data_IF_981232813889
#
_entry.id   IF_981232813889
#
_cell.length_a   1.000
_cell.length_b   1.000
_cell.length_c   1.000
_cell.angle_alpha   90.00
_cell.angle_beta   90.00
_cell.angle_gamma   90.00
#
_symmetry.space_group_name_H-M   'P 1'
#
loop_
_entity.id
_entity.type
_entity.pdbx_description
1 polymer ?
#
# COMPACT_ATOMS: atom_id res chain seq x y z
N UNK A 1 6.01 11.79 -27.22
CA UNK A 1 4.73 12.35 -26.50
C UNK A 1 5.52 12.62 -25.18
N UNK A 2 5.07 13.64 -24.85
CA UNK A 2 4.88 13.47 -23.32
C UNK A 2 4.49 12.81 -22.48
N UNK A 3 4.67 12.09 -21.85
CA UNK A 3 4.70 10.88 -20.54
C UNK A 3 3.22 12.07 -20.03
N UNK A 4 3.60 13.53 -19.45
CA UNK A 4 3.01 14.32 -18.48
C UNK A 4 1.85 14.85 -18.99
N UNK A 5 1.40 14.46 -20.30
CA UNK A 5 0.15 14.50 -20.84
C UNK A 5 -0.91 13.47 -21.21
N UNK A 6 -1.12 12.10 -20.44
CA UNK A 6 -1.06 11.15 -20.32
C UNK A 6 -2.09 11.11 -19.45
N UNK A 7 -3.30 10.93 -19.07
CA UNK A 7 -3.87 10.22 -17.92
C UNK A 7 -3.61 9.36 -16.87
N UNK A 8 -3.96 9.38 -15.67
CA UNK A 8 -3.97 8.21 -14.37
C UNK A 8 -5.19 7.97 -14.58
N UNK A 9 -5.05 6.23 -14.46
CA UNK A 9 -6.08 5.73 -14.52
C UNK A 9 -5.90 4.93 -12.82
N UNK A 10 -7.41 5.45 -12.34
CA UNK A 10 -7.88 4.87 -10.85
C UNK A 10 -8.53 3.65 -11.41
N UNK A 11 -8.13 2.73 -10.79
CA UNK A 11 -9.04 1.13 -10.53
C UNK A 11 -9.62 1.30 -9.12
N UNK A 12 -10.80 0.96 -8.90
CA UNK A 12 -11.15 0.79 -7.61
C UNK A 12 -13.04 0.65 -7.40
N UNK A 13 -13.42 -0.66 -6.99
CA UNK A 13 -15.02 -0.64 -6.85
C UNK A 13 -15.64 0.23 -6.03
N UNK A 14 -15.29 0.77 -5.28
CA UNK A 14 -15.76 1.65 -4.25
C UNK A 14 -15.66 3.08 -5.22
N UNK A 15 -16.92 3.73 -5.29
CA UNK A 15 -17.32 5.16 -6.60
C UNK A 15 -16.41 6.01 -5.21
N UNK A 16 -16.98 5.99 -4.06
CA UNK A 16 -16.36 7.15 -3.10
C UNK A 16 -15.10 7.58 -2.99
N UNK A 17 -14.38 6.45 -3.29
CA UNK A 17 -12.95 6.39 -3.68
C UNK A 17 -11.99 6.66 -4.65
N UNK A 18 -12.78 6.11 -5.31
CA UNK A 18 -12.39 7.01 -6.85
C UNK A 18 -12.36 8.42 -7.11
N UNK A 19 -13.74 8.63 -6.78
CA UNK A 19 -13.85 10.10 -6.48
C UNK A 19 -13.23 11.24 -5.65
N UNK A 20 -12.73 10.60 -4.32
CA UNK A 20 -11.87 11.46 -3.66
C UNK A 20 -10.14 11.16 -4.13
N UNK A 21 -10.17 10.15 -5.03
CA UNK A 21 -8.64 10.12 -5.39
C UNK A 21 -8.65 10.51 -7.27
N UNK A 22 -9.58 10.77 -7.86
CA UNK A 22 -9.88 11.33 -8.94
C UNK A 22 -9.73 13.17 -8.44
N UNK A 23 -10.25 13.39 -7.61
CA UNK A 23 -10.13 14.97 -7.01
C UNK A 23 -8.90 15.32 -6.71
N UNK A 24 -8.40 14.09 -5.82
CA UNK A 24 -7.24 14.65 -5.42
C UNK A 24 -5.99 14.72 -6.35
N UNK A 25 -5.74 13.66 -7.47
CA UNK A 25 -5.08 13.97 -8.74
C UNK A 25 -5.27 15.14 -9.43
N UNK A 26 -6.56 15.78 -9.76
CA UNK A 26 -6.91 16.92 -10.54
C UNK A 26 -6.21 17.65 -9.83
N UNK A 27 -6.58 18.06 -8.69
CA UNK A 27 -6.11 19.38 -7.89
C UNK A 27 -4.31 19.24 -7.98
N UNK A 28 -3.92 18.29 -8.18
CA UNK A 28 -2.56 18.03 -8.69
C UNK A 28 -2.26 19.02 -10.21
N UNK A 29 -3.35 18.89 -10.74
CA UNK A 29 -2.86 19.12 -12.21
C UNK A 29 -2.73 17.95 -13.27
N UNK A 30 -3.48 16.69 -12.68
CA UNK A 30 -3.23 15.73 -13.76
C UNK A 30 -4.62 14.78 -14.52
N UNK A 31 -4.39 14.84 -15.10
CA UNK A 31 -6.13 14.08 -15.95
C UNK A 31 -6.54 12.83 -15.70
N UNK A 32 -7.38 12.40 -15.29
CA UNK A 32 -7.70 11.29 -14.46
C UNK A 32 -8.48 10.43 -15.13
N UNK A 33 -8.30 8.84 -15.78
CA UNK A 33 -9.67 8.31 -16.01
C UNK A 33 -10.15 7.16 -14.65
N UNK A 34 -11.14 6.33 -14.85
CA UNK A 34 -11.25 5.57 -13.31
C UNK A 34 -12.27 4.23 -14.39
N UNK A 35 -11.96 3.17 -13.47
CA UNK A 35 -12.56 2.17 -14.04
C UNK A 35 -12.86 1.51 -12.33
N UNK A 36 -14.22 1.10 -12.43
CA UNK A 36 -15.25 0.55 -11.29
C UNK A 36 -14.84 -0.94 -11.05
N UNK A 37 -13.83 -1.90 -11.92
CA UNK A 37 -13.32 -2.97 -11.93
C UNK A 37 -12.14 -3.62 -12.62
N UNK A 38 -11.92 -4.76 -12.92
CA UNK A 38 -11.01 -5.33 -13.51
C UNK A 38 -11.35 -4.94 -14.74
N UNK A 39 -12.13 -5.53 -15.42
CA UNK A 39 -12.44 -5.85 -17.00
C UNK A 39 -12.68 -4.08 -17.20
N UNK A 40 -13.48 -3.27 -16.75
CA UNK A 40 -13.38 -1.72 -16.97
C UNK A 40 -11.78 -1.32 -17.51
N UNK A 41 -10.91 -1.93 -16.41
CA UNK A 41 -9.51 -1.68 -16.62
C UNK A 41 -8.58 -1.52 -17.57
N UNK A 42 -9.02 -3.25 -18.16
CA UNK A 42 -8.51 -4.20 -19.10
C UNK A 42 -9.21 -3.14 -20.38
N UNK A 43 -10.00 -3.06 -20.64
CA UNK A 43 -10.78 -2.56 -21.80
C UNK A 43 -10.01 -0.76 -21.83
N UNK A 44 -10.18 -0.25 -20.93
CA UNK A 44 -9.62 1.00 -20.89
C UNK A 44 -7.85 1.24 -21.39
N UNK A 45 -7.34 0.31 -20.96
CA UNK A 45 -5.51 0.04 -21.07
C UNK A 45 -5.69 -0.79 -22.54
N UNK A 46 -6.52 -1.18 -23.36
CA UNK A 46 -6.58 -1.35 -24.53
C UNK A 46 -6.75 -0.20 -25.61
N UNK A 47 -7.34 0.90 -25.36
CA UNK A 47 -7.70 1.81 -26.08
C UNK A 47 -7.01 3.05 -25.73
N UNK A 48 -6.49 3.57 -24.79
CA UNK A 48 -5.89 4.51 -23.93
C UNK A 48 -4.11 4.26 -23.60
N UNK A 49 -3.67 5.05 -23.56
CA UNK A 49 -2.38 5.20 -23.40
C UNK A 49 -2.56 5.95 -21.39
N UNK A 50 -2.02 5.57 -20.74
CA UNK A 50 -1.99 6.02 -19.41
C UNK A 50 -0.23 6.07 -18.68
N UNK A 51 -0.24 7.10 -17.89
CA UNK A 51 0.95 7.65 -17.41
C UNK A 51 1.42 6.89 -16.15
N UNK A 52 0.43 6.61 -15.55
CA UNK A 52 0.21 5.80 -14.15
C UNK A 52 -0.65 4.95 -13.76
N UNK A 53 -0.74 4.02 -13.38
CA UNK A 53 -1.99 3.35 -13.14
C UNK A 53 -1.96 2.77 -11.43
N UNK A 54 -3.70 3.38 -10.74
CA UNK A 54 -3.32 3.17 -9.23
C UNK A 54 -4.58 1.97 -9.08
N UNK A 55 -4.33 0.87 -9.01
CA UNK A 55 -5.87 -0.32 -8.66
C UNK A 55 -5.41 -0.72 -7.04
N UNK A 56 -6.88 -0.73 -6.72
CA UNK A 56 -7.03 -1.95 -5.51
C UNK A 56 -6.88 -2.88 -5.88
N UNK A 57 -6.48 -3.96 -4.68
CA UNK A 57 -6.08 -5.46 -4.81
C UNK A 57 -7.71 -6.26 -4.82
N UNK A 58 -8.38 -5.68 -4.09
CA UNK A 58 -9.51 -6.70 -4.42
C UNK A 58 -11.06 -6.11 -4.81
N UNK A 59 -11.68 -6.21 -5.83
CA UNK A 59 -12.82 -6.13 -6.35
C UNK A 59 -13.64 -7.42 -7.11
N UNK A 60 -14.77 -7.07 -6.88
CA UNK A 60 -15.57 -7.83 -7.37
C UNK A 60 -15.71 -9.13 -8.44
N UNK A 61 -15.05 -8.31 -9.00
CA UNK A 61 -14.84 -8.98 -10.71
C UNK A 61 -13.15 -9.19 -11.00
N UNK A 62 -12.49 -9.34 -9.86
CA UNK A 62 -11.19 -10.02 -9.90
C UNK A 62 -10.16 -9.38 -9.25
N UNK A 63 -8.75 -9.33 -9.23
CA UNK A 63 -7.60 -8.96 -8.30
C UNK A 63 -6.53 -7.49 -9.46
N UNK A 64 -6.44 -7.05 -8.22
CA UNK A 64 -5.48 -5.99 -8.64
C UNK A 64 -4.26 -6.30 -9.39
N UNK A 65 -3.82 -7.49 -8.74
CA UNK A 65 -2.82 -8.34 -9.58
C UNK A 65 -3.45 -8.43 -11.32
N UNK A 66 -4.60 -9.19 -11.13
CA UNK A 66 -4.55 -9.25 -12.58
C UNK A 66 -4.40 -7.84 -13.81
N UNK A 67 -4.66 -6.58 -13.13
CA UNK A 67 -4.51 -5.23 -14.00
C UNK A 67 -2.69 -5.40 -14.00
N UNK A 68 -2.25 -5.62 -12.52
CA UNK A 68 -0.52 -5.56 -13.39
C UNK A 68 -0.13 -6.55 -14.08
N UNK A 69 -0.69 -7.47 -14.05
CA UNK A 69 -0.25 -8.89 -15.45
C UNK A 69 -0.80 -8.25 -16.69
N UNK A 70 -1.93 -8.08 -16.76
CA UNK A 70 -2.48 -7.54 -18.16
C UNK A 70 -1.46 -6.23 -18.30
N UNK A 71 -1.21 -5.28 -17.80
CA UNK A 71 -0.14 -4.25 -18.42
C UNK A 71 1.67 -4.91 -18.56
N UNK A 72 1.63 -5.97 -18.22
CA UNK A 72 3.25 -6.66 -18.17
C UNK A 72 2.58 -7.74 -19.80
N UNK A 73 1.22 -8.09 -19.98
CA UNK A 73 1.50 -8.96 -21.40
C UNK A 73 1.45 -8.06 -21.89
N UNK A 74 0.72 -7.22 -22.00
CA UNK A 74 0.84 -5.96 -22.97
C UNK A 74 2.06 -5.02 -22.97
N UNK A 75 2.87 -5.56 -22.49
CA UNK A 75 4.25 -4.85 -22.02
C UNK A 75 4.28 -3.42 -22.18
N UNK A 76 3.47 -2.61 -21.64
CA UNK A 76 3.21 -1.42 -21.72
C UNK A 76 4.55 -0.97 -20.15
N UNK A 77 4.74 0.39 -21.09
CA UNK A 77 6.34 1.07 -19.71
C UNK A 77 4.81 1.83 -18.98
N UNK A 78 3.81 1.51 -18.91
CA UNK A 78 2.62 2.28 -17.75
C UNK A 78 2.98 1.34 -15.96
N UNK A 79 3.95 2.69 -15.18
CA UNK A 79 3.83 1.87 -13.91
C UNK A 79 2.78 2.01 -13.31
N UNK A 80 2.64 0.96 -12.29
CA UNK A 80 1.44 0.33 -11.44
C UNK A 80 1.62 0.47 -10.24
N UNK A 81 0.51 0.88 -9.10
CA UNK A 81 0.51 0.87 -8.09
C UNK A 81 -0.29 0.17 -7.38
N UNK A 82 -0.47 -0.58 -6.53
CA UNK A 82 -1.62 -1.25 -6.02
C UNK A 82 -1.72 -0.61 -4.33
N UNK A 83 -3.02 -0.19 -4.11
CA UNK A 83 -3.45 0.36 -3.38
C UNK A 83 -4.55 -0.46 -2.69
N UNK A 84 -4.28 -0.57 -1.23
CA UNK A 84 -5.68 -1.88 -0.34
C UNK A 84 -5.77 -1.33 0.57
N UNK A 85 -7.19 -1.62 1.15
CA UNK A 85 -7.22 -1.43 2.53
C UNK A 85 -7.10 -2.80 3.38
N UNK A 86 -6.84 -3.51 2.89
CA UNK A 86 -6.22 -5.08 3.50
C UNK A 86 -5.46 -5.59 2.68
N UNK A 87 -3.97 -4.78 3.36
CA UNK A 87 -2.72 -5.57 3.07
C UNK A 87 -2.01 -6.03 3.92
N UNK A 88 -1.19 -7.96 3.21
CA UNK A 88 -0.56 -8.23 4.30
C UNK A 88 0.98 -7.89 3.78
N UNK A 89 1.96 -8.58 4.12
CA UNK A 89 3.38 -8.37 3.69
C UNK A 89 3.64 -9.29 2.64
N UNK A 90 3.06 -10.75 2.45
CA UNK A 90 2.71 -11.49 1.74
C UNK A 90 1.76 -10.77 -0.19
N UNK A 91 0.91 -9.83 0.33
CA UNK A 91 0.05 -9.54 -0.84
C UNK A 91 1.10 -8.34 -1.78
N UNK A 92 1.87 -7.82 -0.30
CA UNK A 92 2.76 -6.78 -1.39
C UNK A 92 3.96 -7.27 -1.77
N UNK A 93 4.07 -8.35 -1.38
CA UNK A 93 5.44 -9.17 -1.94
C UNK A 93 4.98 -9.66 -3.51
N UNK A 94 3.70 -10.35 -3.35
CA UNK A 94 3.17 -10.96 -4.38
C UNK A 94 2.83 -9.08 -5.46
N UNK A 95 2.34 -8.82 -5.37
CA UNK A 95 2.13 -7.48 -6.36
C UNK A 95 3.48 -6.69 -7.00
N UNK A 96 4.42 -7.11 -6.20
CA UNK A 96 5.75 -6.68 -6.31
C UNK A 96 6.29 -7.42 -7.29
N UNK A 97 6.44 -8.85 -7.04
CA UNK A 97 6.69 -9.80 -7.83
C UNK A 97 6.19 -9.86 -9.39
N UNK A 98 4.83 -9.10 -9.75
CA UNK A 98 3.64 -9.35 -10.71
C UNK A 98 4.19 -8.36 -11.65
N UNK A 99 5.48 -7.50 -10.75
CA UNK A 99 5.32 -6.19 -11.48
C UNK A 99 5.35 -4.87 -11.04
N UNK A 100 4.45 -4.64 -10.13
CA UNK A 100 3.95 -3.15 -9.29
C UNK A 100 5.17 -2.51 -9.02
N UNK A 101 5.06 -1.11 -9.16
CA UNK A 101 5.90 -0.21 -9.06
C UNK A 101 5.84 -0.13 -7.71
N UNK A 102 5.01 -0.30 -7.00
CA UNK A 102 4.72 0.15 -5.52
C UNK A 102 3.62 -0.54 -4.90
N UNK A 103 3.19 -0.52 -3.43
CA UNK A 103 2.44 -1.05 -2.95
C UNK A 103 1.79 -0.28 -1.62
N UNK A 104 0.96 0.23 -1.51
CA UNK A 104 0.37 1.18 -0.90
C UNK A 104 -1.21 0.38 0.40
N UNK A 105 -1.13 0.99 1.70
CA UNK A 105 -2.24 0.61 2.32
C UNK A 105 -2.99 1.74 2.87
N UNK A 106 -4.22 2.27 2.64
CA UNK A 106 -5.27 2.97 2.53
C UNK A 106 -5.81 3.10 3.99
N UNK A 107 -5.60 4.24 4.70
CA UNK A 107 -5.93 5.55 3.94
C UNK A 107 -4.51 6.30 3.55
N UNK A 108 -4.70 6.66 2.06
CA UNK A 108 -3.61 6.95 1.82
C UNK A 108 -3.77 9.08 1.66
N UNK A 109 -2.52 9.26 2.26
CA UNK A 109 -2.08 10.50 2.41
C UNK A 109 -2.07 11.47 2.01
N UNK A 110 -2.30 12.52 1.40
CA UNK A 110 -1.80 13.52 -0.15
C UNK A 110 -0.28 13.76 0.07
N UNK A 111 0.64 13.44 0.83
CA UNK A 111 1.80 13.10 0.34
C UNK A 111 2.65 12.00 0.08
N UNK A 112 1.88 11.13 0.05
CA UNK A 112 2.20 9.49 0.00
C UNK A 112 1.59 9.48 -1.68
N UNK A 113 0.28 10.06 -1.62
CA UNK A 113 -0.13 10.41 -3.28
C UNK A 113 0.67 10.81 -4.38
N UNK A 114 1.00 12.04 -3.58
CA UNK A 114 2.17 12.42 -4.27
C UNK A 114 3.67 12.05 -4.17
N UNK A 115 4.24 11.56 -3.58
CA UNK A 115 5.27 11.05 -3.57
C UNK A 115 5.06 10.10 -4.40
N UNK A 116 3.99 8.99 -4.62
CA UNK A 116 4.03 7.97 -5.68
C UNK A 116 3.62 8.52 -6.97
N UNK A 117 3.40 9.78 -7.20
CA UNK A 117 3.08 9.99 -8.59
C UNK A 117 4.33 10.40 -8.95
N UNK A 118 5.36 11.58 -8.48
CA UNK A 118 6.64 12.05 -8.70
C UNK A 118 7.63 10.98 -9.03
N UNK A 119 7.58 9.29 -8.49
CA UNK A 119 8.28 8.35 -8.47
C UNK A 119 7.80 8.01 -9.84
N UNK A 120 6.59 7.59 -9.75
CA UNK A 120 6.21 6.83 -11.15
C UNK A 120 6.74 7.85 -12.63
N UNK A 121 6.25 9.19 -12.82
CA UNK A 121 6.62 9.88 -14.01
C UNK A 121 8.55 10.04 -13.42
N UNK A 122 9.55 10.05 -12.25
CA UNK A 122 10.57 9.86 -12.59
C UNK A 122 11.20 8.94 -12.90
N UNK A 123 10.51 7.36 -12.99
CA UNK A 123 11.21 6.51 -13.49
C UNK A 123 10.83 6.30 -14.83
N UNK A 124 9.94 7.16 -15.83
CA UNK A 124 9.49 7.22 -17.47
C UNK A 124 10.81 8.00 -17.92
N UNK A 125 10.99 8.98 -17.01
CA UNK A 125 12.75 10.04 -17.54
C UNK A 125 13.81 9.19 -17.88
N UNK A 126 13.92 8.06 -16.79
CA UNK A 126 15.14 7.65 -16.83
C UNK A 126 15.33 5.76 -17.46
N UNK A 127 15.19 6.39 -18.70
CA UNK A 127 15.81 5.34 -19.93
C UNK A 127 17.15 4.86 -20.12
N UNK A 128 18.10 6.22 -19.05
CA UNK A 128 19.63 6.15 -19.78
C UNK A 128 20.35 6.33 -18.38
N UNK A 129 20.40 6.17 -17.53
CA UNK A 129 22.04 5.89 -16.46
C UNK A 129 21.15 4.74 -15.42
N UNK A 130 21.94 3.83 -15.01
CA UNK A 130 21.83 3.39 -13.76
C UNK A 130 22.41 4.34 -12.68
N UNK A 131 21.19 5.65 -12.34
CA UNK A 131 21.99 5.75 -10.81
C UNK A 131 22.93 4.79 -10.06
N UNK A 132 24.20 4.98 -9.94
CA UNK A 132 24.60 4.44 -8.61
C UNK A 132 23.26 4.42 -7.46
N UNK A 133 22.93 3.53 -6.96
CA UNK A 133 21.74 3.46 -5.87
C UNK A 133 22.58 4.60 -4.93
N UNK A 134 22.53 5.71 -4.81
CA UNK A 134 22.85 6.51 -3.90
C UNK A 134 22.56 5.45 -2.62
N UNK A 135 23.23 4.86 -1.92
CA UNK A 135 23.37 4.38 -0.89
C UNK A 135 22.64 4.63 0.03
N UNK A 136 21.54 4.43 0.17
CA UNK A 136 21.01 4.64 1.58
C UNK A 136 21.50 4.40 2.20
N UNK A 137 21.80 5.57 2.47
CA UNK A 137 22.81 5.81 3.60
C UNK A 137 21.69 5.04 4.66
N UNK A 138 21.37 3.53 4.66
CA UNK A 138 20.89 3.08 6.12
C UNK A 138 21.71 4.04 7.10
N UNK A 139 21.23 4.99 7.19
CA UNK A 139 21.47 5.80 8.82
C UNK A 139 21.23 4.36 9.63
N UNK A 140 22.56 3.98 10.49
CA UNK A 140 22.19 3.02 11.42
C UNK A 140 20.86 3.22 12.10
N UNK A 141 20.33 2.18 12.36
CA UNK A 141 19.18 2.61 12.73
C UNK A 141 19.50 2.49 14.59
N UNK A 142 19.18 3.67 14.94
CA UNK A 142 19.65 4.63 15.71
C UNK A 142 20.00 3.62 17.03
N UNK A 143 21.33 3.48 17.41
CA UNK A 143 21.98 2.62 18.86
C UNK A 143 21.24 3.12 19.54
N UNK A 144 19.75 4.01 20.02
CA UNK A 144 18.83 3.75 21.13
C UNK A 144 18.01 2.82 21.45
N UNK A 145 17.99 1.98 20.01
CA UNK A 145 17.21 0.91 19.96
C UNK A 145 18.02 -0.18 20.66
N UNK A 146 19.43 -0.07 20.66
CA UNK A 146 20.04 -1.29 21.18
C UNK A 146 20.00 -1.21 23.11
N UNK A 147 19.78 -0.16 23.77
CA UNK A 147 20.19 0.76 25.05
C UNK A 147 19.11 0.34 25.91
N UNK A 148 17.80 0.15 24.67
CA UNK A 148 16.26 -0.49 25.52
C UNK A 148 16.90 -1.30 26.45
N UNK A 149 16.87 -1.31 27.58
CA UNK A 149 16.85 -2.53 28.37
C UNK A 149 15.18 -2.13 28.70
N UNK A 150 14.33 -3.08 28.85
CA UNK A 150 13.36 -3.01 29.58
C UNK A 150 13.48 -2.95 30.96
N UNK A 151 12.98 -1.64 31.42
CA UNK A 151 13.28 -1.62 33.03
C UNK A 151 11.92 -3.30 33.34
N UNK A 152 12.57 -3.87 34.13
CA UNK A 152 11.91 -4.63 34.62
C UNK A 152 10.49 -4.20 35.43
N UNK A 153 9.59 -4.41 34.64
CA UNK A 153 7.45 -3.66 35.16
C UNK A 153 7.72 -4.51 36.51
N UNK A 154 7.73 -3.64 37.37
CA UNK A 154 7.10 -3.83 39.09
C UNK A 154 6.25 -5.40 38.88
N UNK A 155 6.76 -6.47 39.08
CA UNK A 155 5.56 -7.31 39.04
C UNK A 155 4.97 -6.92 40.04
N UNK A 156 3.62 -6.47 39.77
CA UNK A 156 2.45 -6.47 41.38
C UNK A 156 2.47 -7.55 41.84
N UNK A 157 2.80 -7.88 43.27
CA UNK A 157 3.04 -8.71 43.85
C UNK A 157 1.36 -9.67 43.90
N UNK A 158 1.69 -10.77 43.19
CA UNK A 158 0.62 -11.64 42.94
C UNK A 158 0.42 -12.13 44.81
N UNK A 159 -0.92 -11.38 44.59
CA UNK A 159 -1.44 -11.46 46.41
C UNK A 159 -2.21 -12.53 45.99
N UNK A 160 -1.59 -13.74 46.17
CA UNK A 160 -2.34 -14.79 46.82
C UNK A 160 -3.69 -14.86 47.30
N UNK A 161 -5.16 -14.89 47.04
CA UNK A 161 -6.24 -14.73 47.68
C UNK A 161 -5.73 -15.67 49.18
N UNK A 162 -6.00 -14.79 50.70
CA UNK A 162 -5.73 -15.93 51.90
C UNK A 162 -6.48 -16.78 51.48
N UNK A 163 -5.99 -18.41 51.39
CA UNK A 163 -6.72 -19.50 51.43
C UNK A 163 -7.79 -19.05 52.61
N UNK A 164 -9.01 -19.19 51.76
CA UNK A 164 -9.84 -19.12 53.20
C UNK A 164 -10.05 -20.37 53.73
N UNK A 165 -9.64 -20.14 54.97
CA UNK A 165 -10.13 -21.34 55.75
C UNK A 165 -11.02 -21.58 56.24
N UNK A 166 -11.48 -22.82 54.93
CA UNK A 166 -12.87 -23.21 55.42
C UNK A 166 -12.90 -24.13 56.08
N UNK A 167 -12.18 -24.24 57.28
CA UNK A 167 -12.19 -25.65 58.42
C UNK A 167 -12.97 -25.26 59.68
N UNK A 168 -13.70 -23.75 59.52
CA UNK A 168 -14.17 -23.16 60.70
C UNK A 168 -15.99 -23.61 60.85
N UNK A 169 -16.42 -24.56 59.49
CA UNK A 169 -18.36 -24.36 59.50
C UNK A 169 -18.36 -25.80 60.00
N UNK A 170 -17.52 -27.15 60.00
CA UNK A 170 -17.55 -28.07 60.86
C UNK A 170 -17.89 -28.36 62.00
N UNK A 171 -18.61 -27.96 62.55
CA UNK A 171 -19.04 -28.08 64.08
C UNK A 171 -19.74 -29.58 63.84
N UNK A 172 -19.67 -30.37 64.70
CA UNK A 172 -20.77 -31.32 64.92
C UNK A 172 -21.08 -30.77 66.37
N UNK A 173 -22.51 -30.83 66.04
CA UNK A 173 -23.50 -30.73 67.23
C UNK A 173 -23.18 -32.21 68.18
#
# INVERSE_FOLDING_TARGET
MNKLQEPVLVVDDEADIRDLMEMTLMKMGLRVDTAAGVEEAKDKLDNNDYSLVLTDMRMPDGSGLEVVQYIDELMLDTPVAVITAFGNADQAVEALKAGAFDYLQKPITLSQLRSLVKSAVSVSDNTDEPTPSEKVKSQPAPVSAALYKPEPQPVKPVVTPPKSVQSEFNRPL
#
